data_IF_743009283653
#
_entry.id   IF_743009283653
#
_cell.length_a   1.000
_cell.length_b   1.000
_cell.length_c   1.000
_cell.angle_alpha   90.00
_cell.angle_beta   90.00
_cell.angle_gamma   90.00
#
_symmetry.space_group_name_H-M   'P 1'
#
loop_
_entity.id
_entity.type
_entity.pdbx_description
1 polymer ?
#
# COMPACT_ATOMS: atom_id res chain seq x y z
N UNK A 1 7.59 -12.87 7.25
CA UNK A 1 8.47 -11.54 6.66
C UNK A 1 7.26 -10.66 6.33
N UNK A 2 6.80 -9.68 7.07
CA UNK A 2 5.87 -8.48 6.55
C UNK A 2 6.21 -8.22 5.27
N UNK A 3 5.71 -7.94 4.41
CA UNK A 3 6.27 -6.83 2.90
C UNK A 3 5.24 -5.63 2.89
N UNK A 4 5.35 -4.56 2.85
CA UNK A 4 4.91 -3.36 2.78
C UNK A 4 5.04 -2.88 1.55
N UNK A 5 4.11 -2.85 0.43
CA UNK A 5 3.98 -2.18 -0.75
C UNK A 5 3.31 -0.84 -0.54
N UNK A 6 3.59 -0.02 -1.30
CA UNK A 6 3.41 1.11 -1.62
C UNK A 6 3.16 1.90 -2.74
N UNK A 7 2.65 2.77 -3.22
CA UNK A 7 2.53 3.47 -4.41
C UNK A 7 2.81 4.95 -4.14
N UNK A 8 4.15 5.87 -4.92
CA UNK A 8 4.25 7.04 -4.35
C UNK A 8 4.10 8.45 -5.67
N UNK A 9 4.64 9.16 -5.68
CA UNK A 9 4.83 10.20 -6.38
C UNK A 9 6.27 10.34 -6.58
N UNK A 10 7.27 10.61 -7.13
CA UNK A 10 8.45 10.77 -6.82
C UNK A 10 8.99 12.00 -7.26
N UNK A 11 9.92 12.68 -6.66
CA UNK A 11 10.01 14.42 -6.78
C UNK A 11 10.32 14.78 -8.20
N UNK A 12 10.39 13.94 -9.30
CA UNK A 12 10.34 14.15 -10.56
C UNK A 12 8.76 14.31 -10.91
N UNK A 13 7.62 14.12 -10.39
CA UNK A 13 6.56 14.10 -10.82
C UNK A 13 5.67 12.78 -11.06
N UNK A 14 7.09 11.89 -11.41
CA UNK A 14 6.36 10.62 -11.83
C UNK A 14 5.54 9.88 -10.38
N UNK A 15 4.62 8.82 -11.12
CA UNK A 15 4.02 7.89 -10.12
C UNK A 15 4.35 6.55 -10.06
N UNK A 16 4.93 5.96 -9.13
CA UNK A 16 5.99 4.34 -8.85
C UNK A 16 5.09 3.56 -7.97
N UNK A 17 5.42 2.82 -8.06
CA UNK A 17 5.13 1.54 -6.89
C UNK A 17 6.46 0.93 -7.02
N UNK A 18 6.51 0.50 -5.48
CA UNK A 18 7.51 -0.06 -4.71
C UNK A 18 7.64 -0.88 -3.40
N UNK A 19 8.70 -1.64 -2.63
CA UNK A 19 8.36 -2.30 -1.52
C UNK A 19 9.39 -1.89 -0.78
N UNK A 20 8.55 -1.56 0.48
CA UNK A 20 9.42 -0.59 1.63
C UNK A 20 10.56 -1.51 2.32
N UNK A 21 12.19 -0.89 2.84
CA UNK A 21 13.53 -1.16 2.77
C UNK A 21 13.73 -0.71 4.24
N UNK A 22 13.26 -0.69 5.40
CA UNK A 22 13.19 0.28 6.19
C UNK A 22 13.34 1.68 5.70
N UNK A 23 14.40 2.71 5.64
CA UNK A 23 14.70 4.15 4.73
C UNK A 23 14.01 4.48 3.95
N UNK A 24 14.63 2.96 3.23
CA UNK A 24 14.29 2.87 1.54
C UNK A 24 13.23 2.48 0.81
N UNK A 25 13.17 2.95 -0.02
CA UNK A 25 11.52 2.09 -1.25
C UNK A 25 12.68 1.82 -2.40
N UNK A 26 12.80 -0.01 -3.06
CA UNK A 26 12.74 -0.61 -4.15
C UNK A 26 12.08 -0.17 -4.94
N UNK A 27 11.95 0.15 -6.32
CA UNK A 27 11.24 1.03 -7.39
C UNK A 27 10.81 -0.80 -7.91
N UNK A 28 9.25 -0.93 -8.09
CA UNK A 28 9.39 -1.87 -9.13
C UNK A 28 8.36 -1.23 -10.16
N UNK A 29 8.17 -2.28 -11.18
CA UNK A 29 7.58 -1.72 -12.93
C UNK A 29 5.77 -1.98 -12.55
N UNK A 30 5.48 -1.99 -11.41
CA UNK A 30 4.29 -2.02 -11.32
C UNK A 30 3.71 -2.72 -9.62
N UNK A 31 2.37 -2.44 -9.47
CA UNK A 31 1.92 -3.02 -8.23
C UNK A 31 2.48 -4.47 -7.67
N UNK A 32 2.82 -4.89 -6.52
CA UNK A 32 2.90 -5.54 -5.83
C UNK A 32 2.05 -7.10 -5.77
N UNK A 33 0.96 -6.30 -6.17
CA UNK A 33 -0.27 -7.96 -6.31
C UNK A 33 -0.33 -8.52 -7.43
N UNK A 34 -0.01 -7.89 -8.40
CA UNK A 34 0.47 -8.69 -10.13
C UNK A 34 1.91 -9.12 -10.34
N UNK A 35 2.59 -9.19 -9.27
CA UNK A 35 4.15 -9.81 -9.78
C UNK A 35 5.26 -9.34 -10.27
N UNK A 36 5.00 -7.58 -9.81
CA UNK A 36 5.82 -6.68 -10.79
C UNK A 36 7.14 -7.19 -10.06
N UNK A 37 8.81 -6.45 -11.09
CA UNK A 37 9.43 -6.38 -10.26
C UNK A 37 10.23 -5.65 -10.86
N UNK A 38 11.70 -5.75 -9.82
CA UNK A 38 12.31 -4.67 -9.25
C UNK A 38 13.07 -4.04 -10.77
N UNK A 39 13.19 -2.95 -10.54
CA UNK A 39 13.56 -1.72 -11.75
C UNK A 39 15.48 -1.68 -11.08
N UNK A 40 15.50 -2.18 -10.65
CA UNK A 40 17.13 -1.68 -9.81
C UNK A 40 17.05 -0.32 -9.12
N UNK A 41 16.18 0.62 -8.97
CA UNK A 41 15.90 1.34 -8.96
C UNK A 41 15.48 1.53 -7.27
N UNK A 42 16.26 2.78 -6.30
CA UNK A 42 16.20 2.88 -4.72
C UNK A 42 16.10 4.07 -4.55
N UNK A 43 15.51 4.18 -4.01
CA UNK A 43 14.51 5.50 -3.73
C UNK A 43 14.57 6.09 -1.91
N UNK A 44 15.21 6.99 -1.59
CA UNK A 44 15.00 7.70 -0.01
C UNK A 44 13.21 7.83 0.41
N UNK A 45 12.85 7.37 1.45
CA UNK A 45 11.73 6.73 1.43
C UNK A 45 10.75 8.31 1.56
N UNK A 46 11.56 9.31 2.65
CA UNK A 46 11.41 10.54 2.68
C UNK A 46 11.44 11.56 1.79
N UNK A 47 11.88 11.44 0.29
CA UNK A 47 11.62 12.16 -0.54
C UNK A 47 10.37 11.71 -1.10
N UNK A 48 9.80 10.82 -1.01
CA UNK A 48 8.37 10.31 -1.34
C UNK A 48 7.44 10.71 -1.09
N UNK A 49 6.13 11.23 -2.25
CA UNK A 49 4.96 11.35 -1.27
C UNK A 49 4.05 10.22 -1.56
N UNK A 50 3.80 9.80 -0.67
CA UNK A 50 2.99 8.37 -0.53
C UNK A 50 1.13 9.01 -1.32
N UNK A 51 1.37 7.86 -2.23
CA UNK A 51 -0.10 7.88 -2.14
C UNK A 51 -1.00 6.79 -1.95
N UNK A 52 -2.36 6.95 -2.26
CA UNK A 52 -2.93 5.37 -2.08
C UNK A 52 -2.48 4.81 -2.47
N UNK A 53 -2.39 3.30 -1.90
CA UNK A 53 -1.46 2.38 -2.02
C UNK A 53 -2.13 1.53 -3.10
N UNK A 54 -3.14 1.53 -3.82
CA UNK A 54 -4.16 0.65 -5.41
C UNK A 54 -4.76 2.30 -5.60
N UNK A 55 -5.69 1.55 -7.21
CA UNK A 55 -6.58 1.92 -7.87
C UNK A 55 -7.75 1.48 -7.92
N UNK A 56 -8.48 1.15 -6.51
CA UNK A 56 -9.66 0.13 -6.56
C UNK A 56 -10.80 0.43 -7.86
N UNK A 57 -10.95 -0.07 -8.39
CA UNK A 57 -12.39 0.17 -9.48
C UNK A 57 -13.82 -0.02 -8.70
N UNK A 58 -13.69 -0.48 -7.20
CA UNK A 58 -14.89 -0.30 -6.30
C UNK A 58 -14.46 -0.44 -5.15
N UNK A 59 -15.12 0.07 -4.04
CA UNK A 59 -14.71 -0.05 -2.66
C UNK A 59 -15.93 -0.41 -1.62
N UNK A 60 -15.66 -2.19 -1.21
CA UNK A 60 -16.72 -2.46 -0.48
C UNK A 60 -16.57 -2.78 1.14
N UNK A 61 -17.44 -2.18 1.87
CA UNK A 61 -17.58 -2.31 3.26
C UNK A 61 -18.15 -2.52 4.27
N UNK A 62 -18.15 -3.35 4.99
CA UNK A 62 -19.23 -4.25 6.18
C UNK A 62 -19.06 -2.99 7.26
N UNK A 63 -20.92 -2.92 7.28
CA UNK A 63 -20.94 -2.25 8.48
C UNK A 63 -21.43 -3.01 9.53
N UNK A 64 -20.95 -2.89 10.83
CA UNK A 64 -21.15 -4.08 11.98
C UNK A 64 -20.24 -5.14 11.90
N UNK A 65 -18.55 -4.96 11.48
CA UNK A 65 -17.77 -6.29 11.44
C UNK A 65 -16.58 -6.01 12.70
N UNK A 66 -17.60 -5.77 13.63
CA UNK A 66 -17.05 -5.87 15.27
C UNK A 66 -17.39 -6.49 16.42
N UNK A 67 -16.64 -7.66 16.66
CA UNK A 67 -17.30 -8.62 17.91
C UNK A 67 -17.27 -8.20 18.71
N UNK A 68 -16.39 -7.73 19.45
CA UNK A 68 -16.49 -7.02 20.91
C UNK A 68 -17.99 -6.50 21.12
N UNK A 69 -18.32 -5.74 20.47
CA UNK A 69 -19.68 -4.57 20.37
C UNK A 69 -20.94 -5.66 19.83
N UNK A 70 -20.62 -6.35 18.98
CA UNK A 70 -21.83 -7.25 18.88
C UNK A 70 -21.88 -8.30 19.94
N UNK A 71 -21.05 -8.53 20.82
CA UNK A 71 -21.12 -9.44 22.24
C UNK A 71 -21.88 -8.48 23.43
N UNK A 72 -20.93 -7.28 23.15
CA UNK A 72 -21.66 -5.95 24.41
C UNK A 72 -23.55 -5.84 23.87
N UNK A 73 -24.20 -5.87 22.30
CA UNK A 73 -24.88 -5.41 22.27
C UNK A 73 -26.21 -6.95 22.13
N UNK A 74 -25.45 -7.67 22.48
CA UNK A 74 -26.43 -9.36 22.30
C UNK A 74 -27.41 -9.49 21.06
N UNK A 75 -26.00 -9.06 20.00
CA UNK A 75 -26.72 -9.40 18.47
C UNK A 75 -25.73 -10.37 18.09
N UNK A 76 -26.28 -11.01 17.41
CA UNK A 76 -25.82 -12.41 16.79
C UNK A 76 -24.49 -12.29 15.72
#
# INVERSE_FOLDING_TARGET
MQQTWIRFRSPRGDTGFGLVDGDRVIVHDGPGYIGSKPTGAVLPRDELHLLAPCEPGKIVALWNNFHALARKLEKP
#
